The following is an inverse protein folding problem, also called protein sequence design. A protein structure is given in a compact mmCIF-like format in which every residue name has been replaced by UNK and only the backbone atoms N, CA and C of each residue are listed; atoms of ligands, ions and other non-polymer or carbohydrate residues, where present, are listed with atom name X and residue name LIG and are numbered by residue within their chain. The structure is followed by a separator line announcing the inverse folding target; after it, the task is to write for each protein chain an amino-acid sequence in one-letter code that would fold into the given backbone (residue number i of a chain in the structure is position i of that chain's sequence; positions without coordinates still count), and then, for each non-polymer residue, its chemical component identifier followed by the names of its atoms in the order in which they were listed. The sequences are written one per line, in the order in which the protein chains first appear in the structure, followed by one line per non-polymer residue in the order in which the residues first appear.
data_IF_045148726128
#
_entry.id   IF_045148726128
#
_cell.length_a   1.000
_cell.length_b   1.000
_cell.length_c   1.000
_cell.angle_alpha   90.00
_cell.angle_beta   90.00
_cell.angle_gamma   90.00
#
_symmetry.space_group_name_H-M   'P 1'
#
loop_
_entity.id
_entity.type
_entity.pdbx_description
1 polymer ?
#
# COMPACT_ATOMS: atom_id res chain seq x y z
N UNK A 1 -44.06 -20.75 17.39
CA UNK A 1 -42.99 -20.87 17.58
C UNK A 1 -42.01 -20.10 17.02
N UNK A 2 -42.19 -18.19 16.90
CA UNK A 2 -41.27 -18.02 16.20
C UNK A 2 -40.17 -17.58 16.19
N UNK A 3 -39.13 -18.45 15.64
CA UNK A 3 -37.63 -18.07 15.14
C UNK A 3 -37.27 -16.95 15.14
N UNK A 4 -37.15 -16.43 16.51
CA UNK A 4 -36.60 -14.84 15.83
C UNK A 4 -34.97 -14.27 15.59
N UNK A 5 -35.00 -14.48 13.99
CA UNK A 5 -33.77 -14.38 13.09
C UNK A 5 -33.35 -12.78 13.80
N UNK A 6 -32.18 -13.54 14.50
CA UNK A 6 -31.42 -12.05 14.76
C UNK A 6 -30.26 -11.18 13.51
N UNK A 7 -31.38 -10.10 13.23
CA UNK A 7 -29.65 -9.91 12.02
C UNK A 7 -28.73 -9.67 12.17
N UNK A 8 -27.98 -10.46 11.05
CA UNK A 8 -26.63 -10.28 11.13
C UNK A 8 -25.90 -9.38 11.61
N UNK A 9 -24.88 -9.91 12.56
CA UNK A 9 -24.11 -8.69 13.09
C UNK A 9 -23.03 -7.83 12.09
N UNK A 10 -23.49 -6.73 12.00
CA UNK A 10 -22.82 -5.96 10.98
C UNK A 10 -21.29 -5.78 11.50
N UNK A 11 -20.31 -6.03 10.79
CA UNK A 11 -19.17 -5.85 10.75
C UNK A 11 -18.61 -4.28 10.72
N UNK A 12 -18.19 -3.46 12.19
CA UNK A 12 -18.14 -2.49 11.89
C UNK A 12 -16.53 -1.87 11.25
N UNK A 13 -16.60 -1.61 9.77
CA UNK A 13 -15.38 -1.46 8.95
C UNK A 13 -14.28 -0.59 9.68
N UNK A 14 -14.40 0.22 10.72
CA UNK A 14 -13.41 0.52 11.35
C UNK A 14 -12.86 -0.21 12.34
N UNK A 15 -12.94 -0.93 12.60
CA UNK A 15 -12.63 -1.91 13.83
C UNK A 15 -12.10 -3.66 13.44
N UNK A 16 -12.16 -3.26 11.87
CA UNK A 16 -11.45 -4.11 10.90
C UNK A 16 -10.22 -3.62 10.19
N UNK A 17 -10.05 -2.43 9.79
CA UNK A 17 -9.44 -1.28 8.59
C UNK A 17 -8.35 -0.62 9.55
N UNK A 18 -9.22 0.13 10.67
CA UNK A 18 -8.03 0.83 11.66
C UNK A 18 -6.75 0.29 11.92
N UNK A 19 -6.70 -1.22 12.33
CA UNK A 19 -5.59 -1.80 13.10
C UNK A 19 -4.57 -1.94 12.08
N UNK A 20 -5.61 -2.66 10.92
CA UNK A 20 -4.84 -2.97 9.54
C UNK A 20 -4.09 -1.49 8.79
N UNK A 21 -4.61 -0.95 9.17
CA UNK A 21 -4.19 0.49 8.43
C UNK A 21 -2.69 1.01 9.50
N UNK A 22 -3.23 0.72 10.95
CA UNK A 22 -1.89 1.59 11.54
C UNK A 22 -0.64 0.46 11.25
N UNK A 23 -1.32 -0.90 11.51
CA UNK A 23 0.33 -1.75 11.35
C UNK A 23 1.20 -1.80 10.10
N UNK A 24 0.34 -1.17 9.16
CA UNK A 24 1.01 -1.16 7.23
C UNK A 24 1.56 -0.12 7.65
N UNK A 25 1.29 1.34 8.68
CA UNK A 25 1.88 2.28 8.41
C UNK A 25 3.16 2.64 9.40
N UNK A 26 2.95 1.97 10.48
CA UNK A 26 4.35 1.22 10.80
C UNK A 26 5.45 0.04 10.57
N UNK A 27 4.80 -0.49 9.80
CA UNK A 27 5.62 -1.60 8.98
C UNK A 27 6.54 -0.67 7.76
N UNK A 28 6.00 0.43 7.10
CA UNK A 28 6.24 1.11 5.97
C UNK A 28 7.38 1.87 7.09
N UNK A 29 7.31 2.60 8.06
CA UNK A 29 7.98 3.41 8.92
C UNK A 29 9.10 3.14 8.92
N UNK A 30 9.17 1.19 9.41
CA UNK A 30 10.51 0.62 9.64
C UNK A 30 11.24 0.68 8.60
N UNK A 31 10.85 0.03 7.17
CA UNK A 31 10.82 0.09 5.85
C UNK A 31 12.24 1.28 5.44
N UNK A 32 11.00 2.77 6.11
CA UNK A 32 11.95 3.83 5.49
C UNK A 32 12.80 4.33 6.56
N UNK A 33 13.05 3.80 7.94
CA UNK A 33 13.71 4.07 8.88
C UNK A 33 15.34 3.02 8.54
N UNK A 34 15.18 1.72 7.70
CA UNK A 34 16.47 1.39 7.14
C UNK A 34 16.59 1.71 5.87
N UNK A 35 15.83 2.49 5.09
CA UNK A 35 16.62 3.06 4.29
C UNK A 35 17.48 4.09 4.97
N UNK A 36 17.01 4.86 5.63
CA UNK A 36 17.49 6.32 6.31
C UNK A 36 18.80 5.92 6.90
N UNK A 37 18.75 4.65 7.89
CA UNK A 37 20.35 4.33 8.12
C UNK A 37 20.92 3.75 6.89
N UNK A 38 20.25 3.04 5.76
CA UNK A 38 21.35 3.17 4.69
C UNK A 38 21.92 4.21 3.84
N UNK A 39 22.04 4.88 4.26
CA UNK A 39 22.41 6.68 3.93
C UNK A 39 21.62 6.80 2.79
N UNK A 40 20.06 6.62 2.65
CA UNK A 40 18.92 6.71 1.59
C UNK A 40 18.91 6.26 0.21
N UNK A 41 19.99 4.87 0.63
CA UNK A 41 19.90 4.00 -0.81
C UNK A 41 18.88 2.92 -0.29
N UNK A 42 17.89 2.25 -1.85
CA UNK A 42 17.10 1.29 -1.78
C UNK A 42 17.84 -0.14 -2.13
N UNK A 43 18.55 -0.58 -1.26
CA UNK A 43 19.21 -1.84 -0.52
C UNK A 43 18.14 -3.27 -1.17
N UNK A 44 19.15 -4.32 -1.29
CA UNK A 44 18.10 -5.51 -1.02
C UNK A 44 17.48 -6.02 -0.44
N UNK A 45 17.90 -5.54 0.72
CA UNK A 45 17.15 -5.85 2.27
C UNK A 45 15.64 -4.95 2.45
N UNK A 46 16.03 -3.47 2.02
CA UNK A 46 15.20 -2.68 1.85
C UNK A 46 14.04 -3.46 0.87
N UNK A 47 14.35 -4.08 -0.26
CA UNK A 47 13.39 -4.75 -1.31
C UNK A 47 12.76 -6.18 -0.54
N UNK A 48 13.65 -6.62 0.69
CA UNK A 48 13.17 -7.87 1.15
C UNK A 48 11.89 -7.51 2.29
N UNK A 49 12.26 -6.86 2.84
CA UNK A 49 11.53 -5.97 3.67
C UNK A 49 10.09 -5.62 2.86
N UNK A 50 9.72 -4.84 2.23
CA UNK A 50 8.69 -4.41 1.44
C UNK A 50 7.97 -5.31 0.31
N UNK A 51 8.85 -7.01 0.42
CA UNK A 51 7.69 -7.92 -0.06
C UNK A 51 7.51 -8.49 1.01
N UNK A 52 8.13 -8.46 2.57
CA UNK A 52 7.50 -9.20 3.16
C UNK A 52 6.76 -8.24 3.52
N UNK A 53 6.25 -7.04 3.80
CA UNK A 53 4.93 -5.89 3.62
C UNK A 53 4.26 -6.87 3.01
N UNK A 54 4.19 -6.69 1.75
CA UNK A 54 3.56 -7.35 0.60
C UNK A 54 3.09 -8.71 0.80
N UNK A 55 3.62 -9.94 1.17
CA UNK A 55 3.44 -10.65 1.58
C UNK A 55 2.29 -10.86 2.72
N UNK A 56 2.79 -9.42 4.04
CA UNK A 56 1.86 -9.42 5.26
C UNK A 56 0.34 -8.98 4.85
N UNK A 57 0.35 -8.01 3.36
CA UNK A 57 -1.06 -7.82 3.40
C UNK A 57 -1.64 -8.85 2.83
N UNK A 58 -1.24 -9.03 1.64
CA UNK A 58 -1.53 -10.84 1.25
C UNK A 58 -2.29 -11.37 1.94
N UNK A 59 -1.76 -11.86 3.26
CA UNK A 59 -1.96 -13.01 3.59
C UNK A 59 -3.45 -12.29 5.15
N UNK A 60 -2.88 -11.39 5.17
CA UNK A 60 -4.33 -10.66 6.42
C UNK A 60 -5.35 -10.17 5.28
N UNK A 61 -5.08 -9.83 4.02
CA UNK A 61 -6.49 -10.10 3.57
C UNK A 61 -6.86 -11.07 3.04
N UNK A 62 -6.42 -12.33 2.99
CA UNK A 62 -6.37 -14.19 2.92
C UNK A 62 -7.70 -14.34 4.07
N UNK A 63 -6.77 -13.89 5.36
CA UNK A 63 -7.23 -14.16 6.23
C UNK A 63 -8.76 -13.87 6.82
N UNK A 64 -8.42 -12.66 5.91
CA UNK A 64 -9.89 -11.31 6.72
C UNK A 64 -11.17 -11.40 5.66
N UNK A 65 -10.91 -12.36 4.42
CA UNK A 65 -11.64 -12.44 3.42
C UNK A 65 -13.21 -12.62 3.51
N UNK A 66 -13.85 -13.04 4.55
CA UNK A 66 -15.14 -13.36 5.41
C UNK A 66 -15.78 -12.08 5.54
N UNK A 67 -14.80 -11.21 6.87
CA UNK A 67 -14.88 -10.04 7.42
C UNK A 67 -14.93 -8.90 6.35
N UNK A 68 -14.28 -9.23 5.19
CA UNK A 68 -14.25 -7.95 4.24
C UNK A 68 -14.97 -7.70 3.05
N UNK A 69 -15.72 -9.20 2.95
CA UNK A 69 -17.08 -9.29 2.53
C UNK A 69 -18.52 -8.74 2.79
N UNK A 70 -18.60 -8.90 4.10
CA UNK A 70 -19.23 -7.88 5.20
C UNK A 70 -19.46 -7.16 5.08
N UNK A 71 -18.42 -6.02 4.25
CA UNK A 71 -18.33 -4.44 4.65
C UNK A 71 -18.24 -4.23 3.09
N UNK A 72 -19.39 -3.33 2.56
CA UNK A 72 -19.50 -2.70 1.49
C UNK A 72 -18.01 -2.23 0.93
N UNK A 73 -17.73 -2.83 -0.29
CA UNK A 73 -16.63 -2.50 -0.56
C UNK A 73 -15.10 -2.84 -0.19
N UNK A 74 -15.25 -3.93 1.19
CA UNK A 74 -14.01 -4.04 1.90
C UNK A 74 -13.11 -4.54 1.62
N UNK A 75 -12.69 -5.39 0.80
CA UNK A 75 -11.52 -5.74 0.24
C UNK A 75 -11.14 -4.52 -0.95
N UNK A 76 -11.94 -3.88 -1.86
CA UNK A 76 -10.95 -2.70 -2.57
C UNK A 76 -10.62 -1.55 -1.92
N UNK A 77 -11.28 -1.42 -0.32
CA UNK A 77 -10.80 -0.50 0.59
C UNK A 77 -9.77 -0.65 1.11
N UNK A 78 -9.21 -2.12 1.47
CA UNK A 78 -8.37 -2.18 1.55
C UNK A 78 -6.64 -2.63 0.92
N UNK A 79 -7.25 -2.93 -0.11
CA UNK A 79 -6.16 -3.13 -1.13
C UNK A 79 -5.94 -0.86 -1.59
N UNK A 80 -7.15 0.11 -1.70
CA UNK A 80 -6.86 0.99 -1.62
C UNK A 80 -5.58 1.76 -0.26
N UNK A 81 -6.02 1.38 0.73
CA UNK A 81 -5.15 1.35 1.94
C UNK A 81 -3.64 0.84 1.92
N UNK A 82 -3.30 -0.21 1.70
CA UNK A 82 -2.29 -0.87 0.97
C UNK A 82 -1.39 -0.09 -0.14
N UNK A 83 -2.16 0.26 -1.20
CA UNK A 83 -1.65 1.00 -2.14
C UNK A 83 -1.41 2.93 -1.80
N UNK A 84 -1.92 3.52 -1.18
CA UNK A 84 -2.23 5.00 -0.79
C UNK A 84 -0.64 4.75 0.31
N UNK A 85 -0.63 3.96 1.59
CA UNK A 85 0.82 3.75 2.41
C UNK A 85 1.55 3.12 1.74
N UNK A 86 1.88 2.35 1.22
CA UNK A 86 3.04 1.95 0.63
C UNK A 86 3.74 2.43 -0.74
N UNK A 87 2.68 3.19 -1.47
CA UNK A 87 3.35 3.99 -2.69
C UNK A 87 3.68 5.49 -2.50
N UNK A 88 2.78 5.96 -1.20
CA UNK A 88 2.96 6.96 -0.59
C UNK A 88 4.17 7.59 -0.48
N UNK A 89 4.84 6.63 0.80
CA UNK A 89 5.39 6.67 1.54
C UNK A 89 7.00 6.68 0.85
N UNK A 90 6.83 5.88 -0.31
CA UNK A 90 8.14 5.52 -1.42
C UNK A 90 8.17 7.12 -2.04
N UNK A 91 7.48 7.56 -2.50
CA UNK A 91 7.06 8.63 -3.07
C UNK A 91 7.50 10.05 -2.87
N UNK A 92 7.07 10.39 -1.26
CA UNK A 92 7.56 11.16 -0.36
C UNK A 92 8.80 11.34 0.04
N UNK A 93 9.10 9.75 0.21
CA UNK A 93 11.22 9.90 1.21
C UNK A 93 11.49 10.21 -0.30
N UNK A 94 11.38 9.41 -1.70
CA UNK A 94 12.24 10.25 -3.18
C UNK A 94 11.92 11.61 -3.55
N UNK A 95 11.12 12.06 -2.85
CA UNK A 95 10.38 13.46 -3.00
C UNK A 95 11.71 14.54 -2.49
N UNK A 96 11.51 14.60 -0.81
CA UNK A 96 12.50 14.98 -0.03
C UNK A 96 13.77 14.46 -0.44
N UNK A 97 14.18 13.74 -0.63
CA UNK A 97 15.62 13.25 -1.33
C UNK A 97 15.99 13.76 -2.70
N UNK A 98 14.67 14.00 -3.63
CA UNK A 98 15.26 15.19 -5.05
C UNK A 98 14.97 16.41 -4.55
N UNK A 99 14.54 16.84 -3.16
CA UNK A 99 14.60 18.62 -2.99
C UNK A 99 16.17 18.78 -2.40
N UNK A 100 16.56 17.58 -1.99
CA UNK A 100 17.51 17.77 -0.86
C UNK A 100 19.04 18.17 -1.98
N UNK A 101 18.90 17.25 -2.86
CA UNK A 101 19.98 16.78 -3.65
C UNK A 101 19.63 18.14 -4.89
N UNK A 102 18.77 18.67 -4.99
CA UNK A 102 18.45 20.11 -5.89
C UNK A 102 19.07 21.09 -5.69
N UNK A 103 19.40 20.64 -4.30
CA UNK A 103 19.99 22.21 -3.94
C UNK A 103 21.58 22.27 -3.97
N UNK A 104 22.13 20.74 -4.50
CA UNK A 104 23.69 20.72 -4.85
C UNK A 104 24.24 21.58 -6.01
N UNK A 105 25.54 21.29 -6.53
CA UNK A 105 26.06 21.79 -7.72
C UNK A 105 24.86 21.41 -9.00
N UNK A 106 24.40 20.17 -9.25
CA UNK A 106 23.87 19.35 -10.34
C UNK A 106 22.30 20.73 -10.52
N UNK A 107 21.83 21.15 -9.38
CA UNK A 107 20.58 21.72 -9.55
C UNK A 107 19.18 20.62 -9.42
N UNK A 108 18.05 20.80 -10.08
CA UNK A 108 17.40 19.99 -10.48
C UNK A 108 17.18 19.16 -11.46
N UNK A 109 18.23 19.34 -12.49
CA UNK A 109 18.02 18.57 -13.30
C UNK A 109 19.12 17.29 -13.30
N UNK A 110 20.12 17.74 -12.39
CA UNK A 110 21.20 16.36 -11.98
C UNK A 110 20.46 15.38 -10.82
N UNK A 111 19.35 16.18 -10.06
CA UNK A 111 18.45 15.50 -8.91
C UNK A 111 17.27 14.48 -9.33
N UNK A 112 17.42 14.82 -10.46
CA UNK A 112 16.18 14.11 -11.87
C UNK A 112 17.25 12.88 -12.22
N UNK A 113 18.02 13.07 -12.61
CA UNK A 113 18.89 12.37 -13.62
C UNK A 113 18.85 11.38 -12.71
N UNK A 114 19.53 11.97 -11.26
CA UNK A 114 20.14 10.41 -10.29
C UNK A 114 18.90 9.41 -9.88
N UNK A 115 18.15 9.94 -9.46
CA UNK A 115 16.42 9.52 -9.13
C UNK A 115 16.33 8.57 -10.41
N UNK A 116 16.50 8.91 -11.58
CA UNK A 116 15.85 7.98 -12.98
C UNK A 116 17.19 6.91 -13.38
N UNK A 117 18.29 7.17 -12.80
CA UNK A 117 19.46 6.84 -12.77
C UNK A 117 19.62 5.18 -11.63
N UNK A 118 18.76 5.53 -10.37
CA UNK A 118 19.06 4.77 -9.68
C UNK A 118 17.67 3.57 -9.26
N UNK A 119 17.74 2.51 -8.36
CA UNK A 119 16.96 1.90 -7.60
C UNK A 119 15.66 2.72 -7.17
N UNK A 120 15.63 4.05 -7.14
CA UNK A 120 14.27 4.75 -6.85
C UNK A 120 13.69 4.84 -8.03
N UNK A 121 13.97 4.52 -9.16
CA UNK A 121 13.09 4.74 -10.44
C UNK A 121 12.30 3.15 -10.17
N UNK A 122 12.69 2.10 -9.88
CA UNK A 122 11.34 1.04 -9.44
C UNK A 122 10.86 1.37 -8.38
N UNK A 123 11.57 1.67 -7.14
CA UNK A 123 10.43 1.77 -6.11
C UNK A 123 9.87 2.77 -6.22
N UNK A 124 9.33 4.01 -6.98
CA UNK A 124 8.56 4.93 -6.89
C UNK A 124 7.74 4.65 -8.37
N UNK A 125 8.05 5.08 -9.60
CA UNK A 125 7.56 5.10 -11.18
C UNK A 125 6.82 3.30 -11.06
N UNK A 126 7.89 2.15 -11.47
CA UNK A 126 7.71 0.98 -11.29
C UNK A 126 6.35 -0.08 -10.30
N UNK A 127 7.04 0.50 -9.25
CA UNK A 127 5.50 -0.32 -7.92
C UNK A 127 5.34 0.50 -7.85
N UNK A 128 4.44 1.67 -7.96
CA UNK A 128 3.42 2.23 -8.29
C UNK A 128 2.28 1.91 -9.06
N UNK A 129 3.32 1.84 -10.49
CA UNK A 129 2.24 1.30 -11.40
C UNK A 129 1.91 0.05 -11.33
N UNK A 130 2.72 -1.22 -10.74
CA UNK A 130 2.13 -2.17 -10.56
C UNK A 130 1.29 -2.88 -9.43
N UNK A 131 1.40 -1.73 -8.37
CA UNK A 131 0.24 -1.84 -7.30
C UNK A 131 -1.03 -1.09 -7.59
N UNK A 132 -0.76 0.16 -8.87
CA UNK A 132 -2.25 0.52 -9.58
C UNK A 132 -2.94 -0.50 -10.04
N UNK A 133 -2.31 -1.02 -10.88
CA UNK A 133 -2.89 -2.38 -12.01
C UNK A 133 -3.59 -3.06 -10.84
N UNK A 134 -3.05 -3.58 -9.98
CA UNK A 134 -3.51 -4.70 -9.05
C UNK A 134 -4.76 -3.96 -8.13
N UNK A 135 -4.78 -2.34 -7.97
CA UNK A 135 -6.06 -2.04 -7.07
C UNK A 135 -6.93 -1.75 -8.34
N UNK A 136 -6.39 -1.29 -9.46
CA UNK A 136 -7.68 -1.50 -10.71
C UNK A 136 -8.33 -2.43 -10.93
N UNK A 137 -7.92 -3.95 -10.62
CA UNK A 137 -8.58 -4.84 -10.87
C UNK A 137 -8.97 -5.42 -9.26
N UNK A 138 -9.03 -4.82 -8.40
CA UNK A 138 -9.69 -4.94 -7.66
C UNK A 138 -10.68 -4.58 -7.34
N UNK A 139 -11.03 -2.97 -7.62
CA UNK A 139 -11.80 -2.34 -7.83
C UNK A 139 -13.04 -2.61 -9.06
N UNK A 140 -12.75 -3.09 -10.10
CA UNK A 140 -13.70 -3.60 -11.52
C UNK A 140 -14.02 -4.71 -10.60
N UNK A 141 -13.40 -5.63 -10.16
CA UNK A 141 -13.86 -7.23 -9.73
C UNK A 141 -14.74 -6.59 -8.92
N UNK A 142 -14.49 -5.66 -7.93
CA UNK A 142 -15.98 -5.44 -6.78
C UNK A 142 -17.17 -4.85 -7.19
N UNK A 143 -16.98 -4.38 -8.13
CA UNK A 143 -18.01 -3.12 -8.56
C UNK A 143 -18.76 -4.17 -9.72
N UNK A 144 -17.89 -5.25 -10.68
CA UNK A 144 -19.09 -6.40 -11.57
C UNK A 144 -19.44 -7.71 -11.14
N UNK A 145 -18.81 -8.12 -9.62
CA UNK A 145 -19.07 -8.70 -9.02
C UNK A 145 -20.40 -8.71 -8.21
N UNK A 146 -21.10 -7.23 -8.23
CA UNK A 146 -22.48 -6.81 -7.61
C UNK A 146 -23.47 -7.08 -8.48
N UNK A 147 -23.68 -6.87 -9.67
CA UNK A 147 -23.92 -6.56 -11.20
C UNK A 147 -24.75 -8.09 -11.85
N UNK A 148 -24.41 -8.87 -10.99
CA UNK A 148 -25.31 -10.68 -11.05
C UNK A 148 -25.81 -11.21 -9.77
N UNK A 149 -26.08 -10.09 -9.35
CA UNK A 149 -26.99 -10.45 -7.79
C UNK A 149 -28.52 -10.15 -7.83
N UNK A 150 -29.02 -10.10 -9.05
CA UNK A 150 -30.53 -8.09 -8.97
C UNK A 150 -30.80 -9.72 -9.41
#
# INVERSE_FOLDING_TARGET
MDATTSPPATINARTLLLPYTLVLMVAMGLVHAVIILSGGRITLVVGLLTAAVALGIAAWMWLNRRALTRVRFGGAIAHAIAFVVVTTSFNVHATIRTIAVAGGPGGAEGAAHDLLASPWFGATLVMSSAWGIGLLISLLGSVLGRGWED
#
